data_IF_151233920223
#
_entry.id   IF_151233920223
#
_cell.length_a   1.000
_cell.length_b   1.000
_cell.length_c   1.000
_cell.angle_alpha   90.00
_cell.angle_beta   90.00
_cell.angle_gamma   90.00
#
_symmetry.space_group_name_H-M   'P 1'
#
loop_
_entity.id
_entity.type
_entity.pdbx_description
1 polymer ?
#
# COMPACT_ATOMS: atom_id res chain seq x y z
N UNK A 1 -13.82 18.74 -7.34
CA UNK A 1 -12.45 19.23 -6.69
C UNK A 1 -12.06 18.97 -5.85
N UNK A 2 -11.16 18.85 -5.01
CA UNK A 2 -11.03 19.09 -3.77
C UNK A 2 -10.38 20.90 -3.23
N UNK A 3 -10.87 21.33 -2.23
CA UNK A 3 -10.96 22.79 -2.59
C UNK A 3 -9.16 23.09 -1.33
N UNK A 4 -8.53 24.05 -2.16
CA UNK A 4 -7.32 23.98 -1.23
C UNK A 4 -7.65 25.07 -0.39
N UNK A 5 -6.95 25.25 1.11
CA UNK A 5 -7.34 26.01 2.04
C UNK A 5 -5.99 27.25 1.23
N UNK A 6 -5.80 28.62 1.40
CA UNK A 6 -4.70 29.04 1.54
C UNK A 6 -3.34 29.35 2.07
N UNK A 7 -3.29 28.75 3.13
CA UNK A 7 -2.43 28.27 3.85
C UNK A 7 -1.85 26.84 3.11
N UNK A 8 -2.61 26.05 2.50
CA UNK A 8 -1.73 24.87 1.75
C UNK A 8 -1.17 25.39 0.34
N UNK A 9 -1.84 26.09 -0.25
CA UNK A 9 -0.99 27.04 -1.51
C UNK A 9 0.25 27.99 -0.69
N UNK A 10 0.13 28.68 0.33
CA UNK A 10 1.48 29.03 0.71
C UNK A 10 2.18 27.78 1.21
N UNK A 11 2.01 27.00 1.91
CA UNK A 11 2.71 25.93 2.05
C UNK A 11 3.83 25.26 1.24
N UNK A 12 2.83 24.94 -0.07
CA UNK A 12 3.24 24.31 -1.16
C UNK A 12 4.14 25.34 -2.07
N UNK A 13 3.89 26.20 -2.18
CA UNK A 13 4.71 27.38 -2.74
C UNK A 13 6.19 27.59 -1.93
N UNK A 14 6.01 27.90 -0.80
CA UNK A 14 7.50 27.53 0.19
C UNK A 14 8.70 26.42 0.71
N UNK A 15 7.80 24.86 0.44
CA UNK A 15 8.14 23.39 0.45
C UNK A 15 8.80 23.53 -0.46
N UNK A 16 8.42 23.40 -2.16
CA UNK A 16 8.56 23.06 -3.27
C UNK A 16 10.58 23.62 -3.27
N UNK A 17 10.45 25.19 -3.27
CA UNK A 17 11.99 24.97 -3.80
C UNK A 17 12.66 24.61 -2.41
N UNK A 18 12.17 24.03 -1.35
CA UNK A 18 13.15 23.48 -0.56
C UNK A 18 12.81 22.14 -0.84
N UNK A 19 12.01 21.68 -0.96
CA UNK A 19 12.11 20.24 -1.26
C UNK A 19 13.21 19.98 -2.91
N UNK A 20 13.17 20.55 -4.41
CA UNK A 20 14.01 20.52 -5.01
C UNK A 20 15.52 20.59 -4.64
N UNK A 21 15.74 21.68 -3.95
CA UNK A 21 16.78 21.98 -3.35
C UNK A 21 17.65 20.70 -2.26
N UNK A 22 16.79 20.26 -1.75
CA UNK A 22 17.01 18.99 -0.93
C UNK A 22 17.17 18.03 -1.54
N UNK A 23 17.06 17.81 -2.76
CA UNK A 23 16.86 16.55 -3.44
C UNK A 23 18.22 16.62 -4.80
N UNK A 24 18.35 18.15 -5.19
CA UNK A 24 19.74 18.59 -5.89
C UNK A 24 20.85 17.77 -5.00
N UNK A 25 20.84 18.16 -3.59
CA UNK A 25 21.90 18.04 -2.72
C UNK A 25 22.08 16.48 -2.27
N UNK A 26 20.70 16.14 -2.02
CA UNK A 26 20.58 14.28 -1.92
C UNK A 26 21.27 13.48 -3.00
N UNK A 27 21.25 14.28 -4.15
CA UNK A 27 22.03 13.67 -5.56
C UNK A 27 23.35 14.42 -5.96
N UNK A 28 23.81 14.78 -5.57
CA UNK A 28 25.20 16.00 -5.54
C UNK A 28 25.96 15.61 -4.39
N UNK A 29 25.93 15.14 -3.17
CA UNK A 29 25.99 15.02 -1.68
C UNK A 29 26.02 13.17 -1.74
N UNK A 30 25.75 12.41 -2.02
CA UNK A 30 25.57 10.60 -1.59
C UNK A 30 26.18 9.61 -2.52
N UNK A 31 27.18 9.38 -1.79
CA UNK A 31 27.99 8.73 -2.74
C UNK A 31 26.93 7.09 -2.44
N UNK A 32 26.63 7.15 -4.22
CA UNK A 32 25.73 5.67 -4.52
C UNK A 32 26.16 4.40 -5.53
N UNK A 33 27.26 4.81 -4.54
CA UNK A 33 27.89 3.51 -5.00
C UNK A 33 28.44 2.36 -4.23
N UNK A 34 28.68 3.40 -2.84
CA UNK A 34 29.11 2.45 -1.44
C UNK A 34 28.29 1.50 -0.69
N UNK A 35 27.29 1.50 -1.00
CA UNK A 35 26.07 1.34 -0.29
C UNK A 35 25.75 -0.04 -0.76
N UNK A 36 25.02 -1.39 -0.32
CA UNK A 36 24.69 -2.62 -1.12
C UNK A 36 23.95 -2.22 -2.09
N UNK A 37 23.82 -2.88 -2.82
CA UNK A 37 23.04 -2.54 -4.78
C UNK A 37 21.36 -2.43 -4.45
N UNK A 38 20.89 -3.45 -3.46
CA UNK A 38 19.46 -3.77 -2.94
C UNK A 38 19.42 -2.25 -2.13
N UNK A 39 20.85 -1.16 -1.10
CA UNK A 39 20.25 -0.12 -0.60
C UNK A 39 20.24 0.66 -1.65
N UNK A 40 21.28 0.80 -2.41
CA UNK A 40 21.45 2.00 -3.45
C UNK A 40 19.87 1.86 -4.62
N UNK A 41 19.54 0.74 -5.09
CA UNK A 41 18.04 0.41 -5.56
C UNK A 41 16.99 1.16 -4.78
N UNK A 42 16.89 0.50 -2.87
CA UNK A 42 15.65 1.17 -2.29
C UNK A 42 15.99 2.71 -2.08
N UNK A 43 17.12 3.26 -2.17
CA UNK A 43 17.45 4.87 -2.00
C UNK A 43 17.03 5.51 -3.54
N UNK A 44 17.00 4.79 -4.35
CA UNK A 44 16.86 5.41 -5.62
C UNK A 44 15.47 5.33 -5.91
N UNK A 45 14.34 4.23 -5.83
CA UNK A 45 13.32 4.50 -5.62
C UNK A 45 12.81 5.09 -4.16
N UNK A 46 13.04 5.57 -3.36
CA UNK A 46 12.99 6.87 -2.31
C UNK A 46 13.03 8.09 -2.94
N UNK A 47 14.18 8.32 -4.03
CA UNK A 47 14.29 9.66 -4.41
C UNK A 47 13.56 9.73 -5.27
N UNK A 48 12.76 8.84 -6.35
CA UNK A 48 12.19 9.07 -7.19
C UNK A 48 10.78 9.03 -7.15
N UNK A 49 10.43 8.43 -5.90
CA UNK A 49 9.38 8.73 -4.90
C UNK A 49 8.83 10.63 -5.21
N UNK A 50 9.98 11.12 -4.08
CA UNK A 50 9.80 12.36 -3.76
C UNK A 50 9.99 13.08 -5.32
N UNK A 51 10.92 13.08 -6.40
CA UNK A 51 10.76 13.43 -6.97
C UNK A 51 9.74 13.63 -8.04
N UNK A 52 8.68 12.44 -7.96
CA UNK A 52 7.26 12.57 -8.22
C UNK A 52 6.26 13.43 -7.64
N UNK A 53 6.47 13.46 -6.31
CA UNK A 53 6.19 14.16 -5.09
C UNK A 53 6.05 15.93 -5.75
N UNK A 54 7.32 16.19 -6.08
CA UNK A 54 8.23 17.66 -5.92
C UNK A 54 7.48 18.14 -7.53
N UNK A 55 7.34 17.20 -8.40
CA UNK A 55 6.41 17.73 -9.83
C UNK A 55 4.99 17.62 -9.36
N UNK A 56 4.43 17.07 -8.86
CA UNK A 56 3.02 17.52 -8.33
C UNK A 56 3.04 18.67 -7.33
N UNK A 57 3.84 18.65 -6.30
CA UNK A 57 4.19 20.11 -6.26
C UNK A 57 4.52 21.18 -6.90
N UNK A 58 5.04 21.48 -7.95
CA UNK A 58 5.09 22.11 -8.74
C UNK A 58 3.71 22.71 -10.08
N UNK A 59 3.30 21.18 -9.95
CA UNK A 59 2.14 21.63 -10.86
C UNK A 59 0.94 22.43 -10.17
N UNK A 60 0.92 22.07 -8.78
CA UNK A 60 -0.37 22.52 -7.93
C UNK A 60 -0.12 23.92 -7.77
N UNK A 61 0.91 24.38 -7.52
CA UNK A 61 1.81 25.51 -6.93
C UNK A 61 1.61 26.57 -8.58
N UNK A 62 1.78 25.54 -9.99
CA UNK A 62 1.66 26.77 -11.25
C UNK A 62 -0.31 26.69 -11.30
N UNK A 63 -0.89 26.10 -11.06
CA UNK A 63 -2.92 26.26 -10.91
C UNK A 63 -2.69 27.66 -10.11
N UNK A 64 -2.24 27.57 -8.94
CA UNK A 64 -2.65 28.27 -7.91
C UNK A 64 -1.89 29.15 -7.93
N UNK A 65 -0.80 29.78 -8.83
CA UNK A 65 -0.01 31.01 -9.38
C UNK A 65 -1.03 31.52 -10.48
N UNK A 66 -2.24 31.43 -10.94
CA UNK A 66 -3.39 32.32 -11.70
C UNK A 66 -2.52 32.93 -12.65
N UNK A 67 -1.89 34.21 -11.89
CA UNK A 67 -1.57 35.39 -12.43
C UNK A 67 0.33 35.20 -12.85
N UNK A 68 0.53 34.13 -13.29
CA UNK A 68 1.86 34.01 -13.38
C UNK A 68 3.02 35.39 -14.27
N UNK A 69 3.38 35.58 -13.34
CA UNK A 69 4.55 37.01 -13.84
C UNK A 69 5.59 36.07 -14.41
N UNK A 70 6.24 36.98 -15.32
CA UNK A 70 7.30 36.05 -16.45
C UNK A 70 8.73 35.35 -15.38
N UNK A 71 8.64 36.39 -14.35
CA UNK A 71 9.45 36.27 -13.20
C UNK A 71 9.17 34.84 -12.40
N UNK A 72 7.64 34.62 -11.98
CA UNK A 72 7.81 33.52 -11.19
C UNK A 72 7.85 32.33 -12.09
N UNK A 73 7.37 32.31 -13.51
CA UNK A 73 7.79 31.00 -14.80
C UNK A 73 8.80 31.01 -15.25
N UNK A 74 9.77 31.61 -15.10
CA UNK A 74 11.28 31.05 -14.84
C UNK A 74 11.56 30.44 -14.35
N UNK A 75 11.40 30.60 -12.93
CA UNK A 75 11.66 30.27 -11.49
C UNK A 75 11.17 28.70 -11.70
N UNK A 76 10.13 28.46 -12.08
CA UNK A 76 9.34 27.46 -12.40
C UNK A 76 9.73 26.19 -13.88
N UNK A 77 10.11 26.82 -14.52
CA UNK A 77 11.42 26.84 -15.73
C UNK A 77 12.50 26.39 -15.30
N UNK A 78 13.15 26.83 -14.70
CA UNK A 78 14.51 26.05 -13.98
C UNK A 78 14.31 25.07 -13.22
N UNK A 79 13.04 24.95 -12.26
CA UNK A 79 12.88 23.96 -11.51
C UNK A 79 12.58 22.99 -11.72
N UNK A 80 11.56 22.41 -13.11
CA UNK A 80 11.62 21.61 -14.37
C UNK A 80 12.97 20.83 -14.57
N UNK A 81 13.80 21.67 -15.17
CA UNK A 81 15.43 21.42 -15.29
C UNK A 81 15.67 20.69 -14.68
N UNK A 82 15.85 21.21 -13.13
CA UNK A 82 16.75 20.69 -12.23
C UNK A 82 15.71 19.35 -11.64
N UNK A 83 15.02 19.05 -11.85
CA UNK A 83 14.40 17.94 -11.34
C UNK A 83 14.01 17.14 -12.67
N UNK A 84 14.29 17.24 -13.61
CA UNK A 84 14.50 16.37 -15.04
C UNK A 84 16.11 15.80 -14.95
N UNK A 85 17.00 16.48 -14.64
CA UNK A 85 18.35 16.05 -14.82
C UNK A 85 18.63 15.44 -13.07
N UNK A 86 17.65 15.84 -11.83
CA UNK A 86 17.62 14.97 -10.99
C UNK A 86 17.08 13.42 -11.13
N UNK A 87 15.99 13.67 -11.88
CA UNK A 87 15.17 12.48 -12.43
C UNK A 87 15.92 11.70 -13.68
N UNK A 88 16.70 12.04 -14.75
CA UNK A 88 17.92 10.84 -15.41
C UNK A 88 18.48 10.36 -14.46
N UNK A 89 19.34 11.30 -13.70
CA UNK A 89 20.61 10.48 -13.24
C UNK A 89 19.95 9.45 -11.87
N UNK A 90 19.01 9.70 -11.26
CA UNK A 90 18.42 8.93 -10.53
C UNK A 90 17.71 7.46 -11.17
N UNK A 91 17.25 7.45 -12.37
CA UNK A 91 16.60 6.76 -13.23
C UNK A 91 18.09 5.97 -13.60
N UNK A 92 19.13 6.19 -14.17
CA UNK A 92 20.30 5.53 -14.66
C UNK A 92 20.81 4.44 -13.44
N UNK A 93 20.65 5.15 -12.03
CA UNK A 93 21.69 4.79 -10.83
C UNK A 93 20.01 3.27 -10.56
N UNK A 94 18.79 3.90 -10.64
CA UNK A 94 18.25 2.55 -10.12
C UNK A 94 18.36 1.47 -11.38
N UNK A 95 18.30 1.60 -12.80
CA UNK A 95 18.97 0.58 -13.86
C UNK A 95 19.91 0.19 -13.52
N UNK A 96 20.61 0.28 -12.85
CA UNK A 96 22.06 0.07 -12.80
C UNK A 96 22.21 -0.63 -11.14
N UNK A 97 21.52 -0.32 -10.55
CA UNK A 97 20.85 -1.23 -9.00
C UNK A 97 19.70 -2.38 -9.30
N UNK A 98 19.08 -2.30 -10.13
CA UNK A 98 17.85 -2.92 -9.92
C UNK A 98 18.48 -4.86 -10.13
N UNK A 99 18.00 -4.80 -8.92
CA UNK A 99 18.06 -6.45 -8.36
C UNK A 99 17.18 -7.47 -9.94
N UNK A 100 18.10 -8.53 -10.53
CA UNK A 100 17.94 -9.59 -11.58
C UNK A 100 16.77 -10.25 -10.95
N UNK A 101 15.48 -10.23 -11.44
CA UNK A 101 14.38 -11.04 -10.79
C UNK A 101 14.66 -12.59 -11.85
N UNK A 102 15.66 -12.78 -10.68
CA UNK A 102 15.23 -14.77 -10.51
C UNK A 102 14.28 -15.47 -10.11
N UNK A 103 13.61 -15.49 -11.11
CA UNK A 103 12.11 -16.39 -11.23
C UNK A 103 12.19 -17.69 -10.34
N UNK A 104 11.51 -18.11 -9.12
CA UNK A 104 11.87 -19.08 -8.65
C UNK A 104 11.80 -20.27 -9.60
N UNK A 105 12.33 -21.62 -9.56
CA UNK A 105 12.13 -22.87 -10.44
C UNK A 105 10.79 -22.99 -10.29
N UNK A 106 9.76 -23.02 -11.20
CA UNK A 106 8.75 -24.22 -11.11
C UNK A 106 8.65 -25.83 -10.13
N UNK A 107 8.27 -25.40 -9.30
CA UNK A 107 8.05 -26.72 -8.40
C UNK A 107 6.78 -27.98 -8.95
N UNK A 108 5.68 -27.23 -10.01
CA UNK A 108 5.53 -28.30 -10.62
C UNK A 108 5.78 -30.04 -11.34
N UNK A 109 7.12 -29.77 -11.36
CA UNK A 109 7.46 -31.11 -11.53
C UNK A 109 8.15 -31.97 -10.24
N UNK A 110 7.98 -31.51 -9.01
CA UNK A 110 8.10 -32.20 -7.88
C UNK A 110 6.90 -32.66 -7.28
N UNK A 111 5.75 -32.58 -7.45
CA UNK A 111 4.40 -33.15 -7.20
C UNK A 111 4.41 -34.67 -7.80
N UNK A 112 4.77 -35.22 -6.68
CA UNK A 112 4.32 -36.87 -7.26
C UNK A 112 2.78 -36.95 -7.61
N UNK A 113 2.88 -37.54 -8.59
CA UNK A 113 1.75 -38.04 -9.02
C UNK A 113 0.86 -39.08 -8.53
N UNK A 114 -0.07 -38.82 -8.33
CA UNK A 114 -1.14 -40.01 -7.20
C UNK A 114 -0.51 -41.42 -7.90
N UNK A 115 0.01 -42.45 -7.07
CA UNK A 115 -0.01 -43.69 -7.48
C UNK A 115 -1.16 -44.52 -7.50
N UNK A 116 -1.51 -44.89 -8.97
CA UNK A 116 -3.18 -45.66 -9.10
C UNK A 116 -2.77 -46.98 -8.76
N UNK A 117 -3.56 -47.31 -7.66
CA UNK A 117 -3.89 -48.80 -7.09
C UNK A 117 -4.67 -49.67 -7.93
N UNK A 118 -3.96 -50.49 -8.41
CA UNK A 118 -4.46 -51.19 -9.14
C UNK A 118 -4.29 -52.91 -9.52
N UNK A 119 -4.19 -53.55 -8.68
CA UNK A 119 -4.34 -55.21 -8.67
C UNK A 119 -3.14 -55.89 -9.45
N UNK A 120 -2.32 -56.47 -9.28
CA UNK A 120 -1.57 -58.07 -9.73
C UNK A 120 -2.08 -59.17 -7.97
N UNK A 121 -2.20 -59.80 -7.97
CA UNK A 121 -2.70 -60.93 -6.80
C UNK A 121 -1.88 -62.03 -6.94
N UNK A 122 -1.63 -63.12 -5.55
CA UNK A 122 -0.66 -64.13 -5.42
C UNK A 122 0.82 -64.05 -5.23
N UNK A 123 0.94 -64.90 -4.84
CA UNK A 123 1.04 -64.78 -3.03
C UNK A 123 1.83 -64.34 -2.53
N UNK A 124 2.69 -65.14 -1.29
CA UNK A 124 2.88 -66.42 -0.71
C UNK A 124 3.30 -66.37 0.57
N UNK A 125 2.96 -67.09 1.83
CA UNK A 125 3.83 -68.10 2.59
C UNK A 125 4.86 -67.16 3.59
N UNK A 126 4.78 -66.87 4.66
CA UNK A 126 4.71 -67.25 5.95
C UNK A 126 6.23 -67.10 6.78
N UNK A 127 6.66 -66.42 7.63
CA UNK A 127 5.74 -66.20 8.68
C UNK A 127 6.78 -64.83 9.63
N UNK A 128 5.85 -64.33 10.68
CA UNK A 128 6.15 -63.86 11.73
C UNK A 128 7.80 -63.83 12.51
N UNK A 129 8.41 -62.38 12.78
CA UNK A 129 9.05 -62.40 14.64
C UNK A 129 9.13 -60.90 14.92
N UNK A 130 8.95 -60.33 15.80
CA UNK A 130 8.94 -59.36 16.23
C UNK A 130 9.98 -58.39 17.06
N UNK A 131 9.74 -57.21 17.62
CA UNK A 131 11.04 -56.76 18.61
C UNK A 131 12.19 -55.90 17.87
N UNK A 132 12.48 -54.75 17.83
CA UNK A 132 12.16 -54.05 19.68
C UNK A 132 12.28 -52.60 18.78
N UNK A 133 11.90 -51.69 19.31
CA UNK A 133 11.57 -49.82 19.31
C UNK A 133 12.33 -49.15 20.21
N UNK A 134 12.77 -48.14 20.47
CA UNK A 134 13.32 -47.06 19.17
C UNK A 134 14.45 -46.47 19.35
N UNK A 135 14.79 -45.47 18.16
CA UNK A 135 15.47 -44.43 18.62
C UNK A 135 14.96 -42.91 18.02
N UNK A 136 15.16 -42.20 18.79
CA UNK A 136 14.50 -40.53 18.23
C UNK A 136 15.92 -39.73 17.98
N UNK A 137 15.12 -38.65 16.90
CA UNK A 137 16.09 -37.83 15.93
C UNK A 137 16.48 -36.82 16.76
N UNK A 138 17.88 -37.05 16.17
CA UNK A 138 18.33 -35.14 17.17
C UNK A 138 17.76 -34.30 15.87
N UNK A 139 18.01 -33.03 16.51
CA UNK A 139 17.80 -31.83 16.01
C UNK A 139 18.15 -30.79 15.02
N UNK A 140 17.61 -30.22 14.34
CA UNK A 140 18.32 -28.87 12.82
C UNK A 140 17.13 -28.45 12.98
N UNK A 141 17.75 -26.87 13.06
CA UNK A 141 16.68 -25.58 12.75
C UNK A 141 16.84 -25.45 10.91
N UNK A 142 16.23 -24.88 10.10
CA UNK A 142 15.33 -23.28 10.41
C UNK A 142 13.96 -23.24 9.46
N UNK A 143 13.56 -22.19 10.51
CA UNK A 143 12.29 -21.11 9.85
C UNK A 143 12.76 -21.38 8.27
N UNK A 144 11.89 -20.22 7.39
CA UNK A 144 11.18 -19.25 7.86
C UNK A 144 10.13 -18.46 6.84
N UNK A 145 9.20 -17.46 6.87
CA UNK A 145 8.73 -16.95 5.60
C UNK A 145 7.64 -16.25 5.49
N UNK A 146 6.83 -15.09 5.25
CA UNK A 146 5.65 -14.47 4.62
C UNK A 146 6.09 -14.26 3.20
N UNK A 147 4.99 -13.85 2.58
CA UNK A 147 4.05 -12.96 2.48
C UNK A 147 3.31 -12.63 0.91
N UNK A 148 2.53 -11.57 0.99
CA UNK A 148 1.50 -10.95 0.06
C UNK A 148 0.62 -12.09 -0.99
N UNK A 149 -0.78 -11.15 -1.16
CA UNK A 149 -1.56 -10.96 -2.19
C UNK A 149 -2.04 -9.46 -2.07
N UNK A 150 -1.67 -9.04 -3.01
CA UNK A 150 -2.49 -7.74 -4.19
C UNK A 150 -3.04 -6.83 -3.42
N UNK A 151 -3.26 -5.70 -3.49
CA UNK A 151 -4.74 -5.12 -2.98
C UNK A 151 -5.99 -4.98 -4.02
N UNK A 152 -6.68 -3.77 -3.47
CA UNK A 152 -8.26 -3.87 -4.13
C UNK A 152 -8.45 -2.57 -3.86
N UNK A 153 -8.49 -1.70 -5.11
CA UNK A 153 -9.03 -0.22 -5.50
C UNK A 153 -9.54 -0.28 -6.91
N UNK A 154 -10.45 -0.31 -7.09
CA UNK A 154 -11.71 0.56 -7.97
C UNK A 154 -12.75 0.90 -7.91
N UNK A 155 -13.84 1.76 -7.84
CA UNK A 155 -14.81 1.89 -7.88
C UNK A 155 -15.32 3.07 -8.49
N UNK A 156 -16.54 3.29 -9.10
CA UNK A 156 -17.47 3.92 -10.31
C UNK A 156 -17.01 3.57 -11.89
N UNK A 157 -17.87 3.88 -12.60
CA UNK A 157 -19.05 4.57 -12.53
C UNK A 157 -19.97 3.71 -13.25
N UNK A 158 -21.23 3.82 -13.14
CA UNK A 158 -22.46 3.33 -13.84
C UNK A 158 -23.37 4.39 -14.22
N UNK A 159 -23.94 3.96 -15.46
CA UNK A 159 -25.10 4.71 -15.72
C UNK A 159 -26.19 3.71 -16.45
N UNK A 160 -27.34 3.70 -15.81
CA UNK A 160 -28.76 2.56 -15.90
C UNK A 160 -29.22 2.56 -17.54
N UNK A 161 -29.67 1.19 -18.17
CA UNK A 161 -30.91 1.03 -18.43
C UNK A 161 -31.36 -0.68 -18.25
N UNK A 162 -32.47 -1.37 -18.71
CA UNK A 162 -33.50 -2.12 -17.47
C UNK A 162 -33.09 -3.20 -17.71
N UNK A 163 -33.63 -4.65 -16.94
CA UNK A 163 -34.07 -5.61 -16.95
C UNK A 163 -34.89 -5.67 -17.48
N UNK A 164 -34.14 -6.59 -19.20
CA UNK A 164 -35.47 -7.50 -19.63
C UNK A 164 -35.21 -8.96 -19.49
N UNK A 165 -36.31 -9.70 -19.23
CA UNK A 165 -36.08 -11.11 -18.41
C UNK A 165 -35.82 -12.27 -19.39
N UNK A 166 -35.05 -13.08 -19.23
CA UNK A 166 -34.02 -14.17 -20.71
C UNK A 166 -35.73 -14.83 -21.03
N UNK A 167 -35.09 -14.94 -22.80
CA UNK A 167 -35.92 -15.40 -23.46
C UNK A 167 -35.93 -17.05 -23.40
N UNK A 168 -37.09 -17.74 -23.02
CA UNK A 168 -37.53 -19.14 -22.62
C UNK A 168 -37.02 -19.73 -24.10
N UNK A 169 -36.23 -20.58 -24.59
CA UNK A 169 -35.92 -21.65 -26.08
C UNK A 169 -37.33 -22.22 -25.81
N UNK A 170 -38.13 -21.95 -26.91
CA UNK A 170 -39.38 -22.55 -27.43
C UNK A 170 -39.46 -23.45 -27.92
N UNK A 171 -39.14 -24.33 -27.74
CA UNK A 171 -39.09 -26.03 -27.95
C UNK A 171 -40.18 -26.82 -28.69
N UNK A 172 -40.41 -27.28 -29.70
CA UNK A 172 -41.66 -27.06 -30.68
C UNK A 172 -41.65 -28.78 -29.92
N UNK A 173 -43.14 -28.49 -29.74
CA UNK A 173 -44.18 -30.02 -29.24
C UNK A 173 -43.74 -31.03 -30.83
N UNK A 174 -42.97 -31.69 -31.03
CA UNK A 174 -43.09 -32.58 -31.88
C UNK A 174 -42.60 -34.37 -31.22
N UNK A 175 -44.23 -34.86 -31.47
CA UNK A 175 -43.79 -36.40 -30.68
C UNK A 175 -43.16 -37.64 -31.83
N UNK A 176 -41.85 -37.01 -31.39
CA UNK A 176 -41.38 -38.39 -31.77
C UNK A 176 -40.80 -39.50 -30.61
N UNK A 177 -41.23 -40.83 -30.97
CA UNK A 177 -41.44 -42.01 -30.07
C UNK A 177 -39.90 -42.57 -29.85
N UNK A 178 -39.21 -42.36 -28.77
CA UNK A 178 -37.66 -42.29 -28.62
C UNK A 178 -38.48 -43.48 -27.38
N UNK A 179 -37.87 -44.69 -27.72
CA UNK A 179 -38.07 -46.01 -27.24
C UNK A 179 -36.77 -45.95 -26.37
N UNK A 180 -37.20 -45.65 -24.60
CA UNK A 180 -35.85 -45.28 -23.94
C UNK A 180 -35.77 -46.82 -23.46
N UNK A 181 -34.18 -46.46 -24.11
CA UNK A 181 -33.34 -47.56 -23.40
C UNK A 181 -32.98 -46.83 -21.78
N UNK A 182 -33.03 -48.08 -21.02
CA UNK A 182 -32.89 -47.79 -19.62
C UNK A 182 -31.66 -46.95 -19.44
N UNK A 183 -30.35 -47.06 -19.53
CA UNK A 183 -28.80 -46.66 -20.05
C UNK A 183 -28.95 -45.75 -20.39
N UNK A 184 -29.51 -44.93 -20.85
CA UNK A 184 -29.70 -43.27 -20.75
C UNK A 184 -30.00 -42.85 -19.95
N UNK A 185 -31.29 -43.33 -19.34
CA UNK A 185 -31.82 -42.21 -18.07
C UNK A 185 -31.20 -42.88 -16.77
N UNK A 186 -30.41 -44.26 -17.00
CA UNK A 186 -29.43 -44.12 -15.88
C UNK A 186 -28.37 -43.51 -15.91
N UNK A 187 -27.73 -43.23 -17.37
CA UNK A 187 -26.39 -42.00 -17.29
C UNK A 187 -26.77 -40.83 -17.00
N UNK A 188 -27.78 -39.98 -17.04
CA UNK A 188 -28.10 -38.85 -16.94
C UNK A 188 -28.54 -38.85 -15.32
N UNK A 189 -29.39 -39.98 -14.47
CA UNK A 189 -29.24 -40.26 -13.41
C UNK A 189 -27.68 -39.93 -12.69
N UNK A 190 -26.78 -41.21 -13.25
CA UNK A 190 -25.47 -40.92 -12.70
C UNK A 190 -24.65 -39.63 -12.66
N UNK A 191 -24.62 -39.14 -13.81
CA UNK A 191 -23.88 -37.71 -13.51
C UNK A 191 -24.83 -36.39 -13.02
N UNK A 192 -26.57 -36.82 -12.27
CA UNK A 192 -26.84 -35.64 -11.12
C UNK A 192 -25.88 -36.12 -9.97
N UNK A 193 -26.30 -37.57 -9.73
CA UNK A 193 -25.13 -38.02 -8.64
C UNK A 193 -24.06 -37.56 -8.44
N UNK A 194 -23.36 -37.97 -9.27
CA UNK A 194 -21.74 -36.84 -9.17
C UNK A 194 -21.45 -35.60 -9.41
N UNK A 195 -22.77 -34.65 -9.98
CA UNK A 195 -22.33 -33.82 -9.62
C UNK A 195 -23.01 -33.21 -8.53
N UNK A 196 -23.98 -33.74 -8.01
CA UNK A 196 -24.17 -33.84 -6.73
C UNK A 196 -23.01 -34.07 -5.05
N UNK A 197 -22.38 -34.92 -5.58
CA UNK A 197 -21.25 -35.64 -5.06
C UNK A 197 -20.13 -34.40 -5.52
N UNK A 198 -19.99 -34.15 -6.16
CA UNK A 198 -19.18 -32.57 -6.46
C UNK A 198 -19.45 -31.59 -5.71
N UNK A 199 -20.78 -30.98 -5.62
CA UNK A 199 -21.15 -29.88 -4.58
C UNK A 199 -20.67 -30.40 -3.22
N UNK A 200 -21.44 -31.41 -3.29
CA UNK A 200 -20.96 -31.67 -1.63
C UNK A 200 -19.70 -31.94 -1.13
N UNK A 201 -18.49 -31.76 -1.82
CA UNK A 201 -17.27 -32.04 -1.85
C UNK A 201 -16.73 -30.27 -1.77
N UNK A 202 -17.35 -29.68 -2.94
CA UNK A 202 -17.10 -28.33 -3.04
C UNK A 202 -17.58 -27.57 -1.54
N UNK A 203 -19.43 -28.00 -1.23
CA UNK A 203 -19.28 -27.19 0.16
C UNK A 203 -19.04 -27.41 1.08
N UNK A 204 -18.04 -28.62 1.72
CA UNK A 204 -17.04 -29.06 2.60
C UNK A 204 -16.03 -28.11 2.58
N UNK A 205 -15.22 -28.32 1.13
CA UNK A 205 -14.64 -26.85 1.25
C UNK A 205 -14.24 -25.92 1.19
N UNK A 206 -15.64 -24.92 0.82
CA UNK A 206 -15.94 -23.64 0.84
C UNK A 206 -16.49 -24.11 2.40
N UNK A 207 -16.62 -24.40 3.55
CA UNK A 207 -16.80 -24.46 4.56
C UNK A 207 -15.98 -24.38 5.20
N UNK A 208 -14.56 -25.06 5.08
CA UNK A 208 -13.32 -25.04 5.52
C UNK A 208 -12.57 -24.04 5.21
N UNK A 209 -12.85 -23.38 4.41
CA UNK A 209 -12.62 -21.77 3.83
C UNK A 209 -12.88 -21.33 4.74
N UNK A 210 -14.10 -20.81 4.94
CA UNK A 210 -14.99 -20.36 5.91
C UNK A 210 -14.74 -20.09 7.13
N UNK A 211 -14.35 -21.12 7.43
CA UNK A 211 -13.90 -21.73 9.01
C UNK A 211 -12.15 -20.88 9.40
N UNK A 212 -11.48 -21.19 8.20
CA UNK A 212 -10.37 -20.69 8.15
C UNK A 212 -10.30 -19.06 7.92
N UNK A 213 -10.88 -18.50 7.24
CA UNK A 213 -11.12 -17.43 7.02
C UNK A 213 -11.72 -16.83 8.31
N UNK A 214 -13.12 -17.15 9.10
CA UNK A 214 -12.67 -16.55 10.29
C UNK A 214 -11.76 -16.48 11.43
N UNK A 215 -11.35 -18.08 11.70
CA UNK A 215 -9.88 -17.96 12.55
C UNK A 215 -8.69 -16.72 12.31
N UNK A 216 -9.02 -16.54 10.86
CA UNK A 216 -7.96 -15.21 10.28
C UNK A 216 -8.70 -13.77 10.87
N UNK A 217 -10.00 -13.81 10.72
CA UNK A 217 -10.23 -12.58 11.05
C UNK A 217 -10.14 -12.21 12.20
N UNK A 218 -10.45 -13.36 13.38
CA UNK A 218 -10.22 -12.71 14.93
C UNK A 218 -8.47 -12.73 14.97
N UNK A 219 -7.40 -13.63 14.34
CA UNK A 219 -6.27 -12.74 14.41
C UNK A 219 -6.04 -11.26 13.66
N UNK A 220 -6.70 -11.15 13.12
CA UNK A 220 -6.34 -9.47 12.01
C UNK A 220 -7.50 -8.45 13.12
N UNK A 221 -8.39 -9.03 13.79
CA UNK A 221 -8.88 -7.99 15.04
C UNK A 221 -8.03 -7.98 15.87
N UNK A 222 -7.18 -8.70 16.43
CA UNK A 222 -6.58 -8.57 17.89
C UNK A 222 -5.35 -7.86 17.44
N UNK A 223 -4.77 -8.02 16.20
CA UNK A 223 -3.45 -7.05 15.60
C UNK A 223 -4.06 -5.78 15.08
N UNK A 224 -4.88 -5.48 14.76
CA UNK A 224 -6.04 -4.41 15.05
C UNK A 224 -6.30 -3.29 15.85
N UNK A 225 -6.70 -4.05 17.49
CA UNK A 225 -7.02 -3.46 18.57
C UNK A 225 -5.12 -3.47 19.04
N UNK A 226 -4.38 -4.57 18.91
CA UNK A 226 -2.88 -3.64 19.46
C UNK A 226 -2.45 -3.04 18.64
N UNK A 227 -2.63 -2.40 17.59
CA UNK A 227 -1.89 -1.37 16.44
C UNK A 227 -2.97 0.35 17.05
N UNK A 228 -4.35 -0.32 17.28
CA UNK A 228 -4.98 0.93 18.03
C UNK A 228 -4.54 1.16 19.15
N UNK A 229 -3.83 0.75 19.84
CA UNK A 229 -3.59 0.63 21.78
C UNK A 229 -2.39 1.27 21.61
N UNK A 230 -1.03 0.95 20.06
CA UNK A 230 0.10 1.72 19.52
C UNK A 230 -0.14 3.15 19.52
N UNK A 231 -1.32 3.31 18.49
CA UNK A 231 -1.13 4.42 18.17
C UNK A 231 -2.33 5.53 19.18
N UNK A 232 -3.00 5.22 19.46
CA UNK A 232 -3.68 5.52 21.01
C UNK A 232 -2.31 6.15 21.77
N UNK A 233 -1.76 5.12 22.18
CA UNK A 233 -0.49 5.81 22.82
C UNK A 233 0.32 7.14 22.17
N UNK A 234 0.88 6.74 21.01
CA UNK A 234 1.80 7.50 20.77
C UNK A 234 1.04 9.07 20.29
N UNK A 235 -0.43 9.21 19.71
CA UNK A 235 -0.92 10.30 20.07
C UNK A 235 -1.28 11.01 20.95
N UNK A 236 -1.35 10.72 21.98
CA UNK A 236 -1.27 11.24 23.66
C UNK A 236 0.27 11.64 23.99
N UNK A 237 1.12 10.42 23.35
CA UNK A 237 2.38 11.56 23.79
C UNK A 237 2.23 12.44 22.96
N UNK A 238 2.47 12.64 21.46
CA UNK A 238 2.71 13.62 20.44
C UNK A 238 1.77 14.66 20.90
N UNK A 239 0.38 14.37 21.44
CA UNK A 239 -0.21 15.52 21.87
C UNK A 239 0.23 16.52 23.37
N UNK A 240 0.61 15.23 24.22
CA UNK A 240 1.57 16.11 25.37
C UNK A 240 2.44 17.11 25.23
N UNK A 241 3.74 16.55 24.11
CA UNK A 241 4.55 17.43 24.00
C UNK A 241 4.07 18.35 22.80
N UNK A 242 2.93 18.35 22.14
CA UNK A 242 2.41 19.56 21.80
C UNK A 242 2.18 20.46 22.68
N UNK A 243 1.59 20.13 23.63
CA UNK A 243 1.31 21.06 24.40
C UNK A 243 2.24 21.73 25.20
N UNK A 244 3.36 20.86 25.83
CA UNK A 244 4.48 21.51 26.39
C UNK A 244 5.30 22.16 25.29
N UNK A 245 5.45 21.72 24.43
CA UNK A 245 5.83 23.11 23.02
C UNK A 245 5.02 24.24 22.92
N UNK A 246 3.91 24.03 23.09
CA UNK A 246 2.64 24.99 22.75
C UNK A 246 3.57 26.28 24.42
N UNK A 247 3.54 25.67 25.07
CA UNK A 247 3.41 26.52 27.00
C UNK A 247 5.14 27.00 26.89
N UNK A 248 5.79 26.21 26.29
CA UNK A 248 7.48 26.80 26.18
C UNK A 248 7.03 28.01 25.16
N UNK A 249 6.43 28.15 23.78
CA UNK A 249 6.44 28.55 22.53
C UNK A 249 6.16 30.30 23.31
N UNK A 250 4.47 29.94 24.15
CA UNK A 250 3.93 31.23 24.67
C UNK A 250 4.65 31.79 25.73
N UNK A 251 5.63 31.14 27.01
CA UNK A 251 6.33 31.65 27.61
C UNK A 251 7.76 32.50 27.25
N UNK A 252 8.27 31.95 26.46
CA UNK A 252 9.19 33.02 25.16
C UNK A 252 9.29 33.48 24.40
N UNK A 253 7.59 33.49 24.03
CA UNK A 253 6.54 34.63 23.13
C UNK A 253 6.44 36.44 24.25
N UNK A 254 6.17 35.80 25.24
CA UNK A 254 5.40 36.59 26.38
C UNK A 254 6.73 37.71 26.68
N UNK A 255 8.01 37.26 27.05
CA UNK A 255 8.51 38.12 27.30
C UNK A 255 9.49 39.29 25.91
N UNK A 256 9.51 38.46 25.23
CA UNK A 256 9.35 39.33 23.55
C UNK A 256 8.45 40.48 23.16
N UNK A 257 7.22 40.46 24.06
CA UNK A 257 6.31 40.62 23.56
C UNK A 257 5.71 42.25 24.68
N UNK A 258 6.35 41.71 26.36
CA UNK A 258 6.40 42.75 26.80
C UNK A 258 7.66 43.90 26.43
N UNK A 259 8.75 43.01 25.89
CA UNK A 259 9.96 44.13 25.63
C UNK A 259 9.36 45.07 24.08
N UNK A 260 8.39 44.42 23.01
CA UNK A 260 7.96 45.16 22.27
C UNK A 260 7.17 46.54 22.66
N UNK A 261 6.08 46.03 24.23
CA UNK A 261 4.99 47.02 24.56
C UNK A 261 5.73 48.02 25.18
N UNK A 262 6.50 47.64 25.65
CA UNK A 262 7.94 48.38 26.19
C UNK A 262 8.81 49.49 25.66
N UNK A 263 9.09 49.29 24.22
CA UNK A 263 9.74 50.04 23.26
C UNK A 263 8.25 51.09 22.87
N UNK A 264 6.94 50.69 22.61
CA UNK A 264 5.93 50.95 21.97
C UNK A 264 5.52 52.43 22.83
N UNK A 265 5.74 52.08 24.24
CA UNK A 265 5.45 53.08 25.08
C UNK A 265 6.24 54.21 25.29
N UNK A 266 7.67 53.91 24.82
CA UNK A 266 8.37 54.64 24.79
C UNK A 266 8.50 55.68 23.81
N UNK A 267 8.04 55.17 22.61
CA UNK A 267 7.46 55.89 21.61
C UNK A 267 6.46 57.00 21.43
N UNK A 268 5.42 56.69 21.85
CA UNK A 268 4.41 57.68 22.29
C UNK A 268 4.13 58.28 23.51
N UNK A 269 5.35 58.20 24.32
CA UNK A 269 6.03 59.38 24.83
C UNK A 269 6.49 60.48 24.49
N UNK A 270 8.30 59.91 23.53
CA UNK A 270 8.29 60.66 22.92
C UNK A 270 7.79 61.64 21.51
N UNK A 271 6.51 61.05 21.11
CA UNK A 271 6.19 61.52 19.95
C UNK A 271 5.02 62.92 21.18
N UNK A 272 4.76 62.47 22.01
CA UNK A 272 3.31 63.23 22.87
C UNK A 272 4.52 64.24 23.26
N UNK A 273 6.03 63.89 23.56
CA UNK A 273 6.83 64.90 23.98
C UNK A 273 6.99 66.09 22.58
N UNK A 274 7.18 65.52 21.65
CA UNK A 274 7.60 66.00 20.57
C UNK A 274 6.09 67.52 19.96
N UNK A 275 4.94 66.39 19.94
CA UNK A 275 3.73 67.38 19.85
C UNK A 275 3.53 68.20 20.77
N UNK A 276 3.91 68.16 21.74
CA UNK A 276 3.54 69.54 23.06
C UNK A 276 4.60 70.32 22.76
N UNK A 277 5.85 69.88 22.36
CA UNK A 277 6.54 71.18 21.67
C UNK A 277 6.64 71.42 20.63
N UNK A 278 5.85 71.15 19.62
CA UNK A 278 4.67 71.67 17.97
C UNK A 278 3.76 72.43 18.42
N UNK A 279 3.42 72.36 19.54
CA UNK A 279 1.40 72.75 20.13
C UNK A 279 1.86 74.61 20.89
N UNK A 280 2.98 74.25 21.60
CA UNK A 280 2.98 75.50 22.35
C UNK A 280 4.52 76.35 21.68
#
# INVERSE_FOLDING_TARGET
MSIRTNDQILHDRINLPRLVKKLERSVSEEDWSDASQRDTWMKAQGTLQRIRHARLLLKNVEIDDLAASPASEHRYQRLRATLDHVETFVAEVEQKAAPSVKRPKPILPSIRSPVSKKTIPVDEIKPVEATLIPTEHTSQSPAPSADDLIPSSLIETLPSEPLAPPTLPASSSATSKITATPTILQNSRALQEELSEQLALMATQLRRNATHFADSLVKDKSVVEAMQEKLEGNFDFMKKERVRLRDFRGKSGGTTCLVIMSILVVLVAFMLMVFVIRVT
#
